data_IF_016629724255
#
_entry.id   IF_016629724255
#
_cell.length_a   1.000
_cell.length_b   1.000
_cell.length_c   1.000
_cell.angle_alpha   90.00
_cell.angle_beta   90.00
_cell.angle_gamma   90.00
#
_symmetry.space_group_name_H-M   'P 1'
#
loop_
_entity.id
_entity.type
_entity.pdbx_description
1 polymer ?
#
# COMPACT_ATOMS: atom_id res chain seq x y z
N UNK A 1 -6.63 1.79 -11.47
CA UNK A 1 -7.44 1.21 -12.25
C UNK A 1 -8.66 1.90 -13.56
N UNK A 2 -8.38 1.35 -14.88
CA UNK A 2 -8.97 1.71 -16.02
C UNK A 2 -10.20 0.86 -16.32
N UNK A 3 -11.90 1.65 -16.26
CA UNK A 3 -12.78 0.59 -17.16
C UNK A 3 -12.60 0.76 -18.13
N UNK A 4 -12.01 2.08 -18.78
CA UNK A 4 -12.51 2.23 -20.23
C UNK A 4 -11.62 1.48 -21.17
N UNK A 5 -11.75 0.34 -22.29
CA UNK A 5 -11.05 -0.75 -22.72
C UNK A 5 -10.65 -0.19 -24.11
N UNK A 6 -11.94 -0.35 -25.36
CA UNK A 6 -11.61 0.45 -26.61
C UNK A 6 -12.79 0.84 -27.12
N UNK A 7 -13.01 2.31 -27.98
CA UNK A 7 -14.22 1.88 -28.67
C UNK A 7 -14.10 1.46 -30.10
N UNK A 8 -15.58 0.72 -30.47
CA UNK A 8 -15.55 -0.04 -31.85
C UNK A 8 -15.99 1.12 -32.56
N UNK A 9 -15.93 1.38 -34.10
CA UNK A 9 -16.44 1.80 -35.20
C UNK A 9 -17.02 0.50 -36.35
N UNK A 10 -18.00 0.60 -36.47
CA UNK A 10 -18.66 -0.12 -37.48
C UNK A 10 -19.16 1.18 -38.65
N UNK A 11 -19.40 0.72 -40.21
CA UNK A 11 -20.12 1.39 -41.30
C UNK A 11 -20.67 0.47 -42.07
N UNK A 12 -22.37 0.51 -42.34
CA UNK A 12 -23.03 -0.10 -43.08
C UNK A 12 -23.04 0.93 -44.74
N UNK A 13 -22.97 -0.02 -45.86
CA UNK A 13 -23.11 0.99 -47.32
C UNK A 13 -24.39 1.60 -47.39
N UNK A 14 -25.44 0.75 -46.91
CA UNK A 14 -26.53 0.88 -47.05
C UNK A 14 -27.31 2.52 -46.16
N UNK A 15 -28.08 2.93 -46.83
CA UNK A 15 -28.48 4.32 -46.12
C UNK A 15 -29.89 4.60 -45.20
N UNK A 16 -29.57 4.68 -44.07
CA UNK A 16 -30.38 4.75 -43.14
C UNK A 16 -30.62 3.68 -42.18
N UNK A 17 -29.51 2.58 -42.46
CA UNK A 17 -28.87 1.49 -41.40
C UNK A 17 -28.55 1.89 -39.94
N UNK A 18 -29.51 2.01 -38.45
CA UNK A 18 -28.49 1.80 -37.63
C UNK A 18 -28.29 0.40 -37.04
N UNK A 19 -26.93 0.69 -36.55
CA UNK A 19 -26.45 -0.42 -36.42
C UNK A 19 -26.62 -0.40 -34.92
N UNK A 20 -26.13 -1.98 -34.08
CA UNK A 20 -26.74 -2.27 -32.81
C UNK A 20 -25.27 -3.13 -32.47
N UNK A 21 -24.98 -3.03 -31.50
CA UNK A 21 -23.41 -3.41 -30.20
C UNK A 21 -23.89 -4.40 -29.81
N UNK A 22 -23.46 -5.91 -29.48
CA UNK A 22 -23.64 -6.19 -28.44
C UNK A 22 -22.26 -7.27 -28.22
N UNK A 23 -22.20 -7.91 -26.95
CA UNK A 23 -21.14 -8.71 -26.71
C UNK A 23 -21.19 -9.80 -26.40
N UNK A 24 -20.03 -11.17 -26.90
CA UNK A 24 -20.53 -12.30 -26.63
C UNK A 24 -18.82 -12.83 -26.44
N UNK A 25 -18.90 -14.74 -26.42
CA UNK A 25 -17.81 -14.82 -25.67
C UNK A 25 -16.96 -15.20 -24.50
N UNK A 26 -15.98 -16.04 -23.79
CA UNK A 26 -16.05 -16.65 -22.44
C UNK A 26 -16.17 -15.44 -20.74
N UNK A 27 -15.58 -14.38 -21.43
CA UNK A 27 -15.51 -13.05 -20.16
C UNK A 27 -16.32 -11.61 -20.39
N UNK A 28 -17.39 -12.59 -21.83
CA UNK A 28 -17.90 -10.53 -21.72
C UNK A 28 -19.36 -10.32 -21.13
N UNK A 29 -19.70 -11.43 -19.97
CA UNK A 29 -20.30 -10.48 -18.56
C UNK A 29 -19.81 -9.53 -17.65
N UNK A 30 -18.52 -9.48 -17.79
CA UNK A 30 -17.40 -8.52 -17.28
C UNK A 30 -17.13 -7.57 -18.27
N UNK A 31 -17.94 -7.50 -18.76
CA UNK A 31 -17.84 -5.86 -19.93
C UNK A 31 -19.13 -5.75 -20.42
N UNK A 32 -19.41 -4.26 -20.35
CA UNK A 32 -20.41 -3.50 -21.58
C UNK A 32 -19.98 -2.88 -22.48
N UNK A 33 -20.85 -2.95 -23.53
CA UNK A 33 -20.71 -2.13 -24.58
C UNK A 33 -21.85 -0.99 -24.91
N UNK A 34 -21.87 0.33 -25.14
CA UNK A 34 -22.80 1.30 -25.14
C UNK A 34 -23.23 1.17 -26.63
N UNK A 35 -24.63 2.07 -26.84
CA UNK A 35 -25.24 1.80 -28.51
C UNK A 35 -23.77 2.69 -29.37
N UNK A 36 -22.68 3.41 -28.68
CA UNK A 36 -21.91 3.88 -29.78
C UNK A 36 -20.33 3.09 -29.55
N UNK A 37 -20.30 1.87 -29.30
CA UNK A 37 -19.61 0.76 -29.68
C UNK A 37 -18.34 1.04 -28.38
N UNK A 38 -18.35 1.69 -27.58
CA UNK A 38 -17.34 2.22 -26.61
C UNK A 38 -18.08 0.83 -25.22
N UNK A 39 -16.86 0.24 -25.20
CA UNK A 39 -16.34 -1.19 -24.43
C UNK A 39 -16.01 -1.17 -23.25
N UNK A 40 -16.13 -1.24 -21.84
CA UNK A 40 -15.43 -1.09 -20.49
C UNK A 40 -15.49 -2.27 -19.50
N UNK A 41 -14.73 -2.14 -18.82
CA UNK A 41 -15.23 -3.42 -17.96
C UNK A 41 -16.79 -2.66 -16.76
N UNK A 42 -16.92 -3.80 -16.10
CA UNK A 42 -18.46 -3.88 -15.38
C UNK A 42 -18.06 -3.38 -14.14
N UNK A 43 -16.65 -3.50 -13.87
CA UNK A 43 -15.78 -3.39 -12.58
C UNK A 43 -14.36 -3.25 -12.90
N UNK A 44 -13.64 -2.58 -12.25
CA UNK A 44 -12.11 -2.27 -12.09
C UNK A 44 -11.18 -3.62 -11.97
N UNK A 45 -10.45 -3.84 -13.43
CA UNK A 45 -10.27 -5.53 -12.73
C UNK A 45 -8.92 -5.34 -12.43
N UNK A 46 -8.58 -6.14 -11.58
CA UNK A 46 -7.13 -6.05 -10.45
C UNK A 46 -6.91 -7.66 -11.11
N UNK A 47 -4.98 -7.45 -11.60
CA UNK A 47 -4.24 -8.25 -11.74
C UNK A 47 -4.01 -9.62 -11.28
N UNK A 48 -3.66 -9.16 -10.12
CA UNK A 48 -3.56 -10.01 -8.99
C UNK A 48 -4.51 -10.77 -8.02
N UNK A 49 -5.65 -10.58 -8.89
CA UNK A 49 -7.01 -11.25 -8.75
C UNK A 49 -7.49 -11.64 -9.97
N UNK A 50 -7.53 -12.11 -10.94
CA UNK A 50 -8.17 -11.94 -12.33
C UNK A 50 -9.70 -12.71 -12.29
N UNK A 51 -10.44 -12.01 -12.60
CA UNK A 51 -12.27 -12.13 -12.80
C UNK A 51 -11.99 -13.18 -14.14
N UNK A 52 -10.87 -13.26 -15.09
CA UNK A 52 -11.06 -14.14 -16.09
C UNK A 52 -11.89 -15.40 -15.93
N UNK A 53 -12.06 -15.99 -16.80
CA UNK A 53 -12.71 -17.85 -16.63
C UNK A 53 -11.32 -18.61 -16.26
N UNK A 54 -10.59 -18.34 -17.09
CA UNK A 54 -9.11 -19.19 -16.79
C UNK A 54 -7.72 -18.62 -16.31
N UNK A 55 -8.09 -17.12 -15.64
CA UNK A 55 -7.12 -16.47 -14.54
C UNK A 55 -5.65 -16.21 -15.14
N UNK A 56 -5.88 -15.96 -16.12
CA UNK A 56 -4.64 -15.17 -17.32
C UNK A 56 -4.25 -14.50 -17.62
N UNK A 57 -5.41 -13.24 -17.10
CA UNK A 57 -5.71 -11.42 -17.29
C UNK A 57 -5.73 -11.63 -18.63
N UNK A 58 -5.96 -12.44 -19.62
CA UNK A 58 -5.85 -12.22 -21.15
C UNK A 58 -7.56 -12.23 -21.31
N UNK A 59 -8.82 -11.54 -21.22
CA UNK A 59 -10.19 -11.88 -21.32
C UNK A 59 -10.41 -11.66 -22.71
N UNK A 60 -11.36 -12.59 -23.02
CA UNK A 60 -11.47 -13.16 -24.22
C UNK A 60 -13.50 -12.89 -24.99
N UNK A 61 -13.29 -12.13 -25.51
CA UNK A 61 -14.81 -11.40 -26.06
C UNK A 61 -15.00 -11.14 -27.32
N UNK A 62 -16.06 -11.23 -27.54
CA UNK A 62 -16.08 -11.28 -29.29
C UNK A 62 -17.64 -10.04 -29.42
N UNK A 63 -16.90 -8.95 -30.35
CA UNK A 63 -17.99 -7.36 -30.42
C UNK A 63 -18.67 -8.27 -32.02
N UNK A 64 -20.14 -8.41 -31.73
CA UNK A 64 -21.03 -8.41 -32.76
C UNK A 64 -21.66 -7.39 -32.81
N UNK A 65 -21.80 -6.70 -34.05
CA UNK A 65 -22.47 -5.63 -35.13
C UNK A 65 -23.26 -6.49 -35.58
N UNK A 66 -24.52 -5.76 -35.88
CA UNK A 66 -25.68 -5.73 -36.49
C UNK A 66 -26.64 -4.89 -36.86
N UNK A 67 -26.87 -4.92 -38.17
CA UNK A 67 -28.11 -4.13 -38.76
C UNK A 67 -29.46 -4.17 -38.53
N UNK A 68 -29.47 -5.53 -38.30
CA UNK A 68 -30.85 -5.69 -37.85
C UNK A 68 -31.49 -6.96 -39.02
N UNK A 69 -30.58 -7.68 -39.72
CA UNK A 69 -30.31 -8.22 -41.05
C UNK A 69 -29.33 -8.86 -41.28
N UNK A 70 -28.33 -8.70 -41.11
CA UNK A 70 -26.61 -9.36 -40.99
C UNK A 70 -26.50 -8.82 -39.52
N UNK A 71 -25.15 -9.85 -39.36
CA UNK A 71 -24.33 -9.51 -37.78
C UNK A 71 -23.25 -9.75 -38.56
N UNK A 72 -22.13 -9.40 -37.97
CA UNK A 72 -20.41 -9.55 -38.51
C UNK A 72 -19.70 -9.45 -36.60
N UNK A 73 -19.09 -10.69 -36.53
CA UNK A 73 -18.24 -11.03 -34.64
C UNK A 73 -17.20 -10.71 -35.17
N UNK A 74 -16.50 -10.00 -34.23
CA UNK A 74 -15.09 -9.74 -33.95
C UNK A 74 -14.59 -10.19 -32.87
N UNK A 75 -13.36 -10.87 -32.81
CA UNK A 75 -12.66 -11.41 -31.54
C UNK A 75 -11.79 -10.07 -31.20
N UNK A 76 -11.95 -9.68 -29.29
CA UNK A 76 -10.90 -8.85 -28.96
C UNK A 76 -10.63 -9.71 -27.77
N UNK A 77 -9.05 -9.49 -27.33
CA UNK A 77 -8.36 -10.07 -26.49
C UNK A 77 -7.94 -8.89 -25.56
N UNK A 78 -9.02 -8.42 -24.35
CA UNK A 78 -8.42 -7.10 -23.68
C UNK A 78 -7.15 -8.01 -22.42
N UNK A 79 -5.88 -7.38 -22.43
CA UNK A 79 -5.00 -7.78 -21.66
C UNK A 79 -5.12 -6.68 -20.71
N UNK A 80 -5.24 -7.39 -19.40
CA UNK A 80 -4.80 -6.40 -17.59
C UNK A 80 -3.48 -6.49 -17.77
N UNK A 81 -2.84 -5.59 -17.48
CA UNK A 81 -1.26 -5.95 -16.84
C UNK A 81 -1.27 -5.21 -15.36
N UNK A 82 -0.12 -5.99 -14.80
CA UNK A 82 0.42 -5.55 -14.08
C UNK A 82 0.95 -4.35 -13.67
N UNK A 83 0.73 -3.40 -13.22
CA UNK A 83 0.81 -2.20 -12.41
C UNK A 83 2.04 -2.54 -11.22
N UNK A 84 3.18 -1.88 -11.23
CA UNK A 84 4.00 -2.66 -9.65
C UNK A 84 3.22 -1.58 -8.40
N UNK A 85 2.74 -2.50 -7.17
CA UNK A 85 2.14 -2.08 -6.39
C UNK A 85 3.49 -1.34 -5.52
N UNK A 86 3.47 0.15 -5.75
CA UNK A 86 4.78 0.81 -5.25
C UNK A 86 4.30 1.42 -3.81
N UNK A 87 5.03 1.40 -3.12
CA UNK A 87 4.63 1.92 -1.78
C UNK A 87 6.14 2.99 -1.48
N UNK A 88 6.21 4.40 -0.83
CA UNK A 88 7.32 4.93 -0.97
C UNK A 88 7.22 5.32 0.75
N UNK A 89 8.01 5.67 1.55
CA UNK A 89 8.17 6.48 2.69
C UNK A 89 9.28 6.67 3.20
N UNK A 90 9.54 7.40 4.76
CA UNK A 90 10.71 7.50 5.31
C UNK A 90 10.29 7.22 6.74
N UNK A 91 12.05 6.84 6.60
CA UNK A 91 12.51 6.09 7.93
C UNK A 91 12.78 6.93 9.09
N UNK A 92 12.19 6.99 10.00
CA UNK A 92 12.36 8.14 10.87
C UNK A 92 12.62 7.51 12.36
N UNK A 93 14.17 7.58 13.12
CA UNK A 93 14.36 7.92 14.19
C UNK A 93 15.71 8.94 14.56
N UNK A 94 15.66 10.11 13.15
CA UNK A 94 16.30 10.41 13.10
C UNK A 94 17.33 10.53 11.85
N UNK A 95 16.18 10.32 10.99
CA UNK A 95 15.85 9.39 9.36
C UNK A 95 17.49 8.68 9.58
N UNK A 96 16.86 7.79 9.31
CA UNK A 96 17.56 6.32 9.22
C UNK A 96 18.26 6.38 7.61
N UNK A 97 19.24 6.50 7.38
CA UNK A 97 20.44 6.99 5.80
C UNK A 97 20.29 5.08 5.67
N UNK A 98 20.43 4.89 4.32
CA UNK A 98 21.62 3.65 4.05
C UNK A 98 20.69 2.69 4.57
N UNK A 99 19.68 2.49 5.25
CA UNK A 99 18.93 1.58 5.59
C UNK A 99 18.26 -0.07 4.34
N UNK A 100 18.30 -0.84 4.90
CA UNK A 100 17.72 -1.92 3.94
C UNK A 100 16.46 -1.83 4.13
N UNK A 101 15.06 -1.37 3.48
CA UNK A 101 13.83 -1.60 3.06
C UNK A 101 13.47 -2.76 2.42
N UNK A 102 12.92 -4.22 3.26
CA UNK A 102 12.65 -5.35 2.56
C UNK A 102 10.74 -5.51 2.64
N UNK A 103 10.20 -6.26 2.04
CA UNK A 103 9.14 -6.67 1.90
C UNK A 103 9.58 -8.78 2.89
N UNK A 104 8.82 -8.57 3.86
CA UNK A 104 9.84 -10.12 4.19
C UNK A 104 8.38 -10.80 4.08
N UNK A 105 8.39 -11.68 3.23
CA UNK A 105 7.39 -12.98 2.42
C UNK A 105 7.16 -14.13 3.19
N UNK A 106 8.19 -14.06 4.00
CA UNK A 106 7.99 -15.23 4.58
C UNK A 106 7.75 -15.40 6.03
N UNK A 107 7.95 -13.58 6.73
CA UNK A 107 7.51 -13.09 7.93
C UNK A 107 9.39 -13.77 8.98
N UNK A 108 10.08 -14.36 8.63
CA UNK A 108 11.54 -14.61 9.18
C UNK A 108 11.89 -13.42 10.09
N UNK A 109 11.85 -12.43 9.14
CA UNK A 109 13.02 -11.33 10.27
C UNK A 109 14.16 -10.94 8.81
N UNK A 110 14.36 -12.04 8.18
CA UNK A 110 15.30 -12.07 7.64
C UNK A 110 15.61 -11.47 5.91
N UNK A 111 16.47 -10.75 5.33
CA UNK A 111 16.01 -10.48 3.75
C UNK A 111 16.54 -11.75 3.11
N UNK A 112 15.49 -12.60 2.23
CA UNK A 112 15.99 -13.18 1.33
C UNK A 112 16.01 -13.29 0.34
N UNK A 113 16.73 -14.22 -0.48
CA UNK A 113 16.31 -14.35 -2.23
C UNK A 113 15.21 -14.42 -3.01
N UNK A 114 14.77 -13.29 -3.76
CA UNK A 114 13.47 -13.24 -4.47
C UNK A 114 12.76 -11.96 -3.49
N UNK A 115 12.36 -11.60 -2.26
CA UNK A 115 12.17 -10.37 -1.54
C UNK A 115 12.47 -9.75 -1.92
N UNK A 116 11.51 -8.39 -2.49
CA UNK A 116 11.11 -7.02 -2.59
C UNK A 116 12.26 -6.23 -1.58
N UNK A 117 13.50 -5.65 -2.44
CA UNK A 117 13.99 -4.63 -1.31
C UNK A 117 14.68 -3.51 -1.88
N UNK A 118 14.90 -2.58 -1.17
CA UNK A 118 15.41 -1.13 -1.56
C UNK A 118 16.44 -0.37 -0.19
N UNK A 119 17.10 0.66 -0.83
CA UNK A 119 17.59 1.21 0.56
C UNK A 119 17.12 2.76 0.56
N UNK A 120 17.51 3.12 1.66
CA UNK A 120 16.88 4.46 2.39
C UNK A 120 18.01 5.72 1.59
N UNK A 121 17.38 6.32 1.10
CA UNK A 121 18.69 7.39 0.92
C UNK A 121 18.89 8.53 2.23
N UNK A 122 20.08 9.29 1.66
CA UNK A 122 20.50 10.01 3.26
C UNK A 122 19.68 11.08 3.77
N UNK A 123 18.33 10.95 3.46
CA UNK A 123 17.04 11.40 4.60
C UNK A 123 16.34 10.60 4.61
N UNK A 124 16.48 9.03 4.55
CA UNK A 124 15.54 8.65 5.06
C UNK A 124 14.33 7.98 4.11
N UNK A 125 14.22 8.73 3.45
CA UNK A 125 13.30 8.26 1.98
C UNK A 125 13.81 6.98 1.63
N UNK A 126 12.58 6.28 1.08
CA UNK A 126 12.11 5.14 0.17
C UNK A 126 11.63 4.69 -0.76
N UNK A 127 11.96 4.25 -1.85
CA UNK A 127 10.76 3.16 -2.32
C UNK A 127 10.76 1.98 -2.91
N UNK A 128 9.38 1.21 -2.48
CA UNK A 128 9.81 -0.30 -2.95
C UNK A 128 8.67 -0.71 -3.68
N UNK A 129 8.98 -1.30 -5.31
CA UNK A 129 7.96 -2.45 -5.46
C UNK A 129 7.34 -3.66 -4.85
N UNK A 130 5.94 -3.82 -3.95
CA UNK A 130 5.68 -4.87 -3.80
C UNK A 130 5.91 -6.23 -4.34
N UNK A 131 5.81 -7.24 -4.29
CA UNK A 131 5.54 -8.67 -4.38
C UNK A 131 3.80 -8.48 -4.46
N UNK A 132 3.84 -9.03 -5.68
CA UNK A 132 1.81 -9.27 -5.86
C UNK A 132 1.46 -10.23 -4.90
N UNK A 133 2.69 -11.39 -4.65
CA UNK A 133 2.20 -13.06 -4.22
C UNK A 133 1.58 -12.72 -2.81
N UNK A 134 2.40 -11.83 -1.88
CA UNK A 134 2.06 -11.27 -0.69
C UNK A 134 1.93 -10.31 -0.37
N UNK A 135 0.79 -8.76 -0.54
CA UNK A 135 0.88 -7.30 -0.21
C UNK A 135 0.58 -7.27 0.42
N UNK A 136 -0.15 -8.13 2.24
CA UNK A 136 0.15 -8.21 3.24
C UNK A 136 1.40 -8.39 4.34
N UNK A 137 2.16 -9.14 3.29
CA UNK A 137 3.25 -8.83 4.15
C UNK A 137 4.21 -8.10 4.69
N UNK A 138 4.77 -8.11 6.02
CA UNK A 138 5.33 -7.02 6.29
C UNK A 138 6.39 -5.97 5.77
N UNK A 139 6.76 -4.91 5.63
CA UNK A 139 7.98 -4.55 5.01
C UNK A 139 8.97 -4.18 6.66
N UNK A 140 9.90 -4.24 6.65
CA UNK A 140 11.06 -4.45 7.38
C UNK A 140 11.82 -3.15 7.27
N UNK A 141 12.33 -2.51 7.80
CA UNK A 141 13.64 -1.55 7.90
C UNK A 141 14.48 -2.18 8.76
N UNK A 142 15.87 -2.11 8.75
CA UNK A 142 17.38 -2.34 9.39
C UNK A 142 18.64 -2.07 8.92
N UNK A 143 19.34 -1.75 9.65
CA UNK A 143 20.80 -1.84 9.27
C UNK A 143 21.12 -0.02 8.93
N UNK A 144 20.82 1.03 9.34
CA UNK A 144 20.91 2.33 8.68
C UNK A 144 21.61 3.14 9.75
N UNK A 145 21.93 3.94 9.09
CA UNK A 145 22.29 4.99 9.98
C UNK A 145 21.76 6.18 10.30
N UNK A 146 21.61 6.24 11.55
CA UNK A 146 20.62 7.18 12.14
C UNK A 146 21.29 8.54 12.45
N UNK A 147 20.96 10.08 11.72
CA UNK A 147 21.61 10.82 11.36
C UNK A 147 21.48 11.82 12.86
N UNK A 148 20.93 11.54 13.60
CA UNK A 148 20.24 11.99 14.71
C UNK A 148 21.38 12.04 15.96
N UNK A 149 21.34 10.86 15.71
CA UNK A 149 22.24 9.82 16.92
C UNK A 149 23.71 9.57 16.70
N UNK A 150 24.34 9.80 15.44
CA UNK A 150 25.70 9.28 14.54
C UNK A 150 25.68 8.23 14.55
N UNK A 151 24.90 7.19 15.12
CA UNK A 151 25.23 5.19 15.33
C UNK A 151 24.42 4.92 14.10
N UNK A 152 25.19 3.55 14.05
CA UNK A 152 24.04 2.62 13.47
C UNK A 152 22.84 2.39 14.30
N UNK A 153 21.94 2.82 13.35
CA UNK A 153 20.63 2.03 13.70
C UNK A 153 20.12 0.86 14.59
N UNK A 154 19.95 0.58 15.40
CA UNK A 154 20.03 -0.75 16.35
C UNK A 154 19.15 -2.11 16.30
N UNK A 155 17.65 -1.57 15.79
CA UNK A 155 16.60 -2.22 15.85
C UNK A 155 16.18 -2.36 14.09
N UNK A 156 14.81 -3.16 14.35
CA UNK A 156 14.16 -3.19 13.04
C UNK A 156 12.95 -2.87 13.25
N UNK A 157 12.86 -1.72 12.41
CA UNK A 157 11.17 -1.19 12.11
C UNK A 157 10.59 -1.84 10.91
N UNK A 158 9.55 -1.57 11.45
CA UNK A 158 8.38 -2.31 10.69
C UNK A 158 7.12 -2.28 10.73
N UNK A 159 6.37 -1.84 9.14
CA UNK A 159 5.12 -1.22 9.25
C UNK A 159 4.59 -3.04 8.11
N UNK A 160 2.81 -2.54 8.67
CA UNK A 160 1.92 -3.47 8.07
C UNK A 160 1.38 -2.42 6.89
N UNK A 161 1.92 -3.17 5.42
CA UNK A 161 1.42 -2.47 4.49
C UNK A 161 -0.30 -3.12 4.17
N UNK A 162 -1.16 -2.24 3.68
CA UNK A 162 -2.40 -2.51 3.41
C UNK A 162 -3.22 -2.16 1.52
N UNK A 163 -2.19 -1.24 1.58
CA UNK A 163 -2.54 -0.48 0.20
C UNK A 163 -0.98 0.15 -0.37
N UNK A 164 -0.70 0.28 -1.57
CA UNK A 164 -0.07 1.64 -2.07
C UNK A 164 -0.03 2.85 -1.50
N UNK A 165 1.25 3.71 -1.38
CA UNK A 165 1.00 4.95 -0.74
C UNK A 165 2.42 5.24 0.00
N UNK A 166 2.47 6.36 0.49
CA UNK A 166 3.38 6.98 1.83
C UNK A 166 3.65 6.74 3.19
N UNK A 167 4.14 6.02 3.40
CA UNK A 167 4.52 5.85 5.21
C UNK A 167 5.79 6.44 5.46
N UNK A 168 5.20 6.92 7.08
CA UNK A 168 6.54 7.58 8.04
C UNK A 168 6.51 6.22 9.07
N UNK A 169 7.63 5.61 8.94
CA UNK A 169 8.05 4.78 9.69
C UNK A 169 8.91 4.97 10.85
N UNK A 170 8.43 4.70 11.93
CA UNK A 170 8.74 5.43 13.32
C UNK A 170 9.58 3.68 13.80
N UNK A 171 9.68 3.95 15.44
CA UNK A 171 9.30 3.06 16.71
C UNK A 171 7.79 2.91 16.42
N UNK A 172 7.12 4.21 16.99
CA UNK A 172 5.94 4.10 17.05
C UNK A 172 5.04 3.34 16.46
N UNK A 173 5.26 3.99 14.95
CA UNK A 173 4.38 2.95 13.79
C UNK A 173 4.65 1.63 13.78
N UNK A 174 6.30 0.96 14.26
CA UNK A 174 5.95 -0.67 13.96
C UNK A 174 5.44 -1.35 15.27
N UNK A 175 5.37 -0.20 17.07
CA UNK A 175 4.64 -0.88 17.51
C UNK A 175 3.34 -1.08 17.43
N UNK A 176 2.61 0.34 16.75
CA UNK A 176 0.97 -0.05 16.24
C UNK A 176 0.87 -1.53 15.38
N UNK A 177 1.91 -1.63 14.35
CA UNK A 177 1.57 -2.98 13.64
C UNK A 177 1.96 -4.17 14.10
N UNK A 178 2.66 -3.81 14.78
CA UNK A 178 2.82 -5.26 15.69
C UNK A 178 2.13 -5.84 16.87
N UNK A 179 0.80 -4.67 17.44
CA UNK A 179 -0.21 -4.88 18.38
C UNK A 179 -1.31 -5.37 17.34
N UNK A 180 -1.47 -4.54 16.15
CA UNK A 180 -2.54 -5.26 14.86
C UNK A 180 -2.28 -7.04 14.80
N UNK A 181 -1.06 -7.29 14.44
CA UNK A 181 -0.64 -8.44 14.38
C UNK A 181 -1.03 -9.60 15.66
N UNK A 182 -0.91 -9.04 16.80
CA UNK A 182 -1.67 -9.93 17.76
C UNK A 182 -3.20 -10.02 18.25
N UNK A 183 -4.05 -9.03 17.90
CA UNK A 183 -5.18 -8.77 17.57
C UNK A 183 -5.69 -8.64 16.58
N UNK A 184 -6.38 -9.61 15.55
CA UNK A 184 -6.74 -8.81 14.09
C UNK A 184 -8.24 -8.22 14.33
N UNK A 185 -9.25 -8.52 15.45
CA UNK A 185 -10.21 -7.72 15.90
C UNK A 185 -10.11 -6.09 16.29
N UNK A 186 -8.74 -5.65 16.45
CA UNK A 186 -8.89 -4.23 16.69
C UNK A 186 -8.68 -3.45 15.68
N UNK A 187 -9.18 -2.77 15.39
CA UNK A 187 -8.88 -1.44 14.27
C UNK A 187 -7.59 -0.84 14.61
N UNK A 188 -7.08 -0.20 13.04
CA UNK A 188 -6.15 0.75 12.82
C UNK A 188 -6.00 2.06 13.97
N UNK A 189 -7.50 2.65 14.57
CA UNK A 189 -7.15 3.48 15.30
C UNK A 189 -7.14 3.19 16.74
N UNK A 190 -7.21 2.18 17.20
CA UNK A 190 -7.57 1.09 18.56
C UNK A 190 -6.14 0.98 18.93
N UNK A 191 -5.07 0.34 18.26
CA UNK A 191 -3.96 0.67 18.96
C UNK A 191 -2.86 1.86 18.23
N UNK A 192 -3.63 2.59 18.25
CA UNK A 192 -3.19 3.95 18.27
C UNK A 192 -3.26 4.64 19.05
N UNK A 193 -4.46 4.62 19.83
CA UNK A 193 -5.25 5.70 20.51
C UNK A 193 -4.41 5.18 22.37
N UNK A 194 -4.15 3.63 22.10
CA UNK A 194 -3.56 3.21 23.19
C UNK A 194 -2.32 3.41 23.54
N UNK A 195 -1.61 3.33 22.34
CA UNK A 195 -0.30 3.44 22.59
C UNK A 195 -0.18 5.18 22.97
N UNK A 196 -0.77 6.33 21.72
CA UNK A 196 -1.06 7.47 22.32
C UNK A 196 -1.22 8.03 24.46
N UNK A 197 -2.06 7.08 24.60
CA UNK A 197 -2.41 7.57 25.62
C UNK A 197 -1.70 6.51 26.86
N UNK A 198 -0.90 5.67 26.52
CA UNK A 198 0.17 5.11 27.24
C UNK A 198 1.59 5.69 27.37
N UNK A 199 1.78 6.76 25.88
CA UNK A 199 2.81 7.80 25.89
C UNK A 199 2.63 9.02 26.64
N UNK A 200 1.19 9.51 27.03
CA UNK A 200 0.59 10.51 27.20
C UNK A 200 0.72 11.57 26.10
N UNK A 201 0.49 11.26 25.23
CA UNK A 201 0.07 11.91 23.68
C UNK A 201 -1.12 12.27 22.90
N UNK A 202 -1.91 13.33 22.86
CA UNK A 202 -2.69 13.89 22.38
C UNK A 202 -3.12 13.46 20.98
N UNK A 203 -3.93 12.32 20.51
CA UNK A 203 -3.76 12.43 19.09
C UNK A 203 -5.05 13.88 18.32
N UNK A 204 -5.75 14.24 19.10
CA UNK A 204 -6.56 15.46 18.76
C UNK A 204 -5.51 16.92 18.22
N UNK A 205 -4.02 16.40 18.18
CA UNK A 205 -3.27 17.61 18.10
C UNK A 205 -2.35 17.40 17.11
N UNK A 206 -2.58 15.62 16.97
CA UNK A 206 -1.78 15.47 15.50
C UNK A 206 -2.37 15.14 14.27
N UNK A 207 -1.39 15.51 13.11
CA UNK A 207 -1.75 15.42 11.76
C UNK A 207 -2.95 14.29 11.87
N UNK A 208 -4.14 14.22 10.95
CA UNK A 208 -5.06 13.68 10.46
C UNK A 208 -5.74 12.76 11.86
N UNK A 209 -5.09 13.04 12.76
CA UNK A 209 -5.27 12.39 14.38
C UNK A 209 -4.81 11.33 14.41
N UNK A 210 -3.60 11.03 13.55
CA UNK A 210 -3.08 9.75 13.03
C UNK A 210 -1.60 10.04 13.72
N UNK A 211 -1.14 8.90 14.49
CA UNK A 211 0.42 8.86 15.28
C UNK A 211 0.82 8.40 14.14
N UNK A 212 0.45 7.24 12.67
CA UNK A 212 0.85 7.02 12.09
C UNK A 212 1.35 7.88 10.95
N UNK A 213 1.08 8.99 10.68
CA UNK A 213 1.51 9.68 9.77
C UNK A 213 2.01 11.06 10.14
N UNK A 214 2.57 11.28 11.75
CA UNK A 214 3.64 11.85 12.15
C UNK A 214 5.06 11.74 12.13
N UNK A 215 5.32 12.61 10.67
CA UNK A 215 7.23 12.82 10.93
C UNK A 215 7.49 13.63 12.18
N UNK A 216 8.13 13.55 13.46
CA UNK A 216 8.45 14.36 14.30
C UNK A 216 9.67 15.00 14.31
N UNK A 217 10.35 14.61 13.21
CA UNK A 217 11.88 15.52 12.86
C UNK A 217 11.58 16.46 11.92
N UNK A 218 10.21 16.32 10.62
CA UNK A 218 9.73 17.19 10.09
C UNK A 218 8.97 18.17 10.83
N UNK A 219 8.41 18.11 11.83
CA UNK A 219 7.01 19.36 12.79
C UNK A 219 8.64 19.76 13.79
N UNK A 220 9.66 18.99 14.39
CA UNK A 220 10.35 19.48 15.19
C UNK A 220 11.29 20.84 14.89
N UNK A 221 11.66 20.56 13.50
CA UNK A 221 12.34 21.87 12.73
C UNK A 221 11.20 22.55 11.98
N UNK A 222 10.01 22.44 11.79
CA UNK A 222 9.37 23.62 11.02
C UNK A 222 9.13 24.63 12.33
N UNK A 223 8.81 25.67 11.82
CA UNK A 223 8.85 26.90 11.61
C UNK A 223 7.61 27.34 13.17
N UNK A 224 6.12 26.33 12.74
CA UNK A 224 5.19 25.77 13.91
C UNK A 224 5.66 25.75 15.12
N UNK A 225 5.98 26.62 16.20
CA UNK A 225 6.26 26.02 17.49
C UNK A 225 4.96 25.19 18.08
N UNK A 226 3.73 25.12 18.13
CA UNK A 226 2.67 24.49 18.32
C UNK A 226 2.87 23.49 18.15
N UNK A 227 3.11 23.03 17.17
CA UNK A 227 3.38 21.72 16.25
C UNK A 227 4.82 20.90 16.74
N UNK A 228 5.90 21.96 16.64
CA UNK A 228 7.55 21.48 17.40
C UNK A 228 6.75 21.05 18.83
N UNK A 229 5.95 21.37 19.61
CA UNK A 229 6.27 21.38 21.08
C UNK A 229 5.31 19.91 21.14
N UNK A 230 4.34 19.43 20.06
CA UNK A 230 3.71 18.23 20.07
C UNK A 230 4.37 17.08 19.58
N UNK A 231 5.91 17.55 18.54
CA UNK A 231 6.45 16.31 17.71
C UNK A 231 7.54 16.11 19.22
N UNK A 232 7.86 16.67 20.25
CA UNK A 232 8.34 16.26 21.17
C UNK A 232 8.59 14.84 22.25
N UNK A 233 6.89 15.12 22.58
CA UNK A 233 7.18 14.05 23.38
C UNK A 233 6.74 12.42 22.31
N UNK A 234 6.54 12.89 20.98
CA UNK A 234 6.39 11.44 20.08
C UNK A 234 8.01 11.43 19.44
N UNK A 235 8.85 12.33 19.69
CA UNK A 235 9.88 11.97 19.30
C UNK A 235 11.00 11.31 20.31
N UNK A 236 10.44 11.65 21.58
CA UNK A 236 11.33 11.09 22.94
C UNK A 236 10.78 9.88 22.97
N UNK A 237 9.05 9.23 22.72
CA UNK A 237 8.65 8.16 23.04
C UNK A 237 9.44 7.22 22.05
N UNK A 238 9.76 7.28 20.50
CA UNK A 238 10.19 6.96 20.09
C UNK A 238 11.31 6.77 20.28
N UNK A 239 12.69 7.41 20.74
CA UNK A 239 14.06 6.97 21.37
C UNK A 239 13.79 6.08 22.70
N UNK A 240 13.08 6.32 23.06
CA UNK A 240 12.91 5.42 24.28
C UNK A 240 12.33 4.04 24.18
N UNK A 241 11.43 4.13 23.44
CA UNK A 241 11.50 2.18 22.29
C UNK A 241 12.75 1.89 21.90
N UNK A 242 12.87 2.72 21.30
CA UNK A 242 14.40 2.05 20.91
C UNK A 242 14.99 1.99 21.70
N UNK A 243 15.73 2.34 22.65
CA UNK A 243 16.81 2.60 23.82
C UNK A 243 16.55 1.16 24.59
N UNK A 244 15.15 0.99 25.37
CA UNK A 244 14.29 -0.13 26.03
C UNK A 244 14.35 -1.15 25.19
N UNK A 245 14.02 -1.23 23.72
CA UNK A 245 14.02 -2.57 23.03
C UNK A 245 15.42 -3.16 22.65
N UNK A 246 16.36 -1.95 22.54
CA UNK A 246 17.42 -2.62 21.67
C UNK A 246 17.37 -3.60 20.54
N UNK A 247 16.41 -3.37 19.55
CA UNK A 247 16.64 -4.61 18.68
C UNK A 247 15.60 -5.79 19.37
N UNK A 248 15.22 -6.27 20.80
CA UNK A 248 14.99 -7.61 21.50
C UNK A 248 13.58 -7.02 21.18
N UNK A 249 12.92 -8.57 20.51
CA UNK A 249 11.42 -8.32 20.42
C UNK A 249 10.53 -8.76 21.86
N UNK A 250 11.09 -9.33 22.40
CA UNK A 250 10.79 -9.50 24.12
C UNK A 250 10.13 -8.49 24.97
N UNK A 251 10.84 -6.83 24.89
CA UNK A 251 10.76 -6.27 25.79
C UNK A 251 9.90 -5.21 24.86
N UNK A 252 9.69 -5.24 23.23
CA UNK A 252 8.57 -4.72 22.69
C UNK A 252 7.54 -5.66 22.85
N UNK A 253 7.70 -6.94 22.88
CA UNK A 253 6.73 -7.39 23.61
C UNK A 253 5.96 -7.13 24.57
N UNK A 254 6.56 -6.96 25.64
CA UNK A 254 6.33 -6.79 27.06
C UNK A 254 5.58 -5.54 27.45
N UNK A 255 6.41 -4.78 26.77
CA UNK A 255 5.29 -3.08 26.67
C UNK A 255 4.23 -3.26 25.36
N UNK A 256 3.68 -3.86 24.89
CA UNK A 256 2.62 -4.84 23.88
C UNK A 256 1.87 -4.50 24.96
N UNK A 257 2.21 -5.93 25.97
CA UNK A 257 1.38 -6.55 27.15
C UNK A 257 0.89 -5.68 27.97
N UNK A 258 2.14 -4.46 28.43
CA UNK A 258 1.07 -3.86 29.39
C UNK A 258 0.43 -2.96 29.47
N UNK A 259 0.31 -2.55 27.39
CA UNK A 259 -0.32 -1.21 26.91
C UNK A 259 -2.14 -2.28 26.63
N UNK A 260 -2.11 -2.78 26.92
CA UNK A 260 -3.14 -3.87 26.97
C UNK A 260 -3.92 -4.29 27.68
N UNK A 261 -2.94 -4.13 29.15
CA UNK A 261 -3.88 -4.47 30.66
C UNK A 261 -4.35 -3.17 31.04
#
# INVERSE_FOLDING_TARGET
NQLSVVTVSASDPDVSTTLTYSLSGTDSSLFAISSSGVITFSSAPDYETPGDTDGDNNYQINVVVSDGSLSVTQAITVKVQNVADLISGVAVDGYVAGATVFQDLNNDGDLDSGEPSAATNSLGSFSLNLSSVNINAPVRIYNGFDLASNEIHPSIMDISVSETGSYIVTPISTLVGRLKIQDTALSAMVPQSMIAGALGISLADSPNDSILGFDPIAYFNGSDTTLASEARPVFAASQLLMTMGGGNYSIHKYITDQALS
#
